data_IF_686997312728
#
_entry.id   IF_686997312728
#
_cell.length_a   1.000
_cell.length_b   1.000
_cell.length_c   1.000
_cell.angle_alpha   90.00
_cell.angle_beta   90.00
_cell.angle_gamma   90.00
#
_symmetry.space_group_name_H-M   'P 1'
#
loop_
_entity.id
_entity.type
_entity.pdbx_description
1 polymer ?
#
# COMPACT_ATOMS: atom_id res chain seq x y z
N UNK A 1 27.09 -20.69 -6.68
CA UNK A 1 26.22 -20.14 -6.97
C UNK A 1 26.29 -19.65 -7.99
N UNK A 2 25.12 -20.15 -9.14
CA UNK A 2 25.22 -18.94 -10.53
C UNK A 2 24.30 -17.84 -10.67
N UNK A 3 24.74 -16.66 -11.21
CA UNK A 3 24.78 -15.24 -10.94
C UNK A 3 23.06 -15.39 -11.19
N UNK A 4 22.62 -16.28 -12.54
CA UNK A 4 21.19 -16.82 -13.02
C UNK A 4 20.06 -17.15 -11.77
N UNK A 5 20.51 -18.27 -11.41
CA UNK A 5 19.97 -18.84 -10.12
C UNK A 5 19.64 -17.78 -9.19
N UNK A 6 20.64 -17.27 -8.62
CA UNK A 6 20.58 -16.00 -7.32
C UNK A 6 19.53 -14.86 -7.89
N UNK A 7 19.30 -14.52 -9.06
CA UNK A 7 18.89 -13.09 -9.85
C UNK A 7 17.33 -14.38 -9.57
N UNK A 8 16.95 -15.06 -10.07
CA UNK A 8 15.87 -15.97 -10.14
C UNK A 8 15.22 -16.13 -9.31
N UNK A 9 16.34 -16.78 -7.90
CA UNK A 9 15.31 -16.76 -6.66
C UNK A 9 14.99 -15.51 -5.95
N UNK A 10 15.63 -14.48 -6.07
CA UNK A 10 15.44 -13.40 -5.44
C UNK A 10 14.26 -12.72 -5.96
N UNK A 11 14.04 -12.91 -7.16
CA UNK A 11 12.64 -12.09 -8.20
C UNK A 11 11.49 -13.07 -7.64
N UNK A 12 11.85 -14.91 -7.73
CA UNK A 12 10.55 -15.39 -7.03
C UNK A 12 10.60 -14.70 -5.85
N UNK A 13 11.72 -14.79 -4.74
CA UNK A 13 11.07 -14.22 -3.59
C UNK A 13 10.66 -12.80 -3.61
N UNK A 14 10.92 -11.83 -3.86
CA UNK A 14 9.87 -10.48 -4.02
C UNK A 14 9.00 -10.53 -4.82
N UNK A 15 8.87 -11.37 -5.51
CA UNK A 15 7.31 -11.47 -6.01
C UNK A 15 6.34 -12.00 -4.73
N UNK A 16 6.50 -13.21 -4.28
CA UNK A 16 6.11 -13.49 -3.00
C UNK A 16 6.08 -12.61 -2.12
N UNK A 17 7.06 -11.73 -1.67
CA UNK A 17 6.32 -10.79 -0.75
C UNK A 17 5.54 -9.83 -0.50
N UNK A 18 5.51 -9.38 -2.43
CA UNK A 18 4.43 -8.55 -2.96
C UNK A 18 3.05 -8.91 -2.67
N UNK A 19 3.00 -10.47 -3.40
CA UNK A 19 1.86 -10.94 -2.86
C UNK A 19 1.34 -11.58 -1.46
N UNK A 20 2.34 -11.29 -0.65
CA UNK A 20 1.69 -11.06 0.62
C UNK A 20 1.74 -9.90 1.45
N UNK A 21 2.11 -8.75 0.86
CA UNK A 21 1.71 -7.40 1.12
C UNK A 21 0.50 -6.97 0.70
N UNK A 22 0.18 -7.56 -0.39
CA UNK A 22 -1.12 -7.36 -0.91
C UNK A 22 -2.47 -8.37 -0.45
N UNK A 23 -2.02 -8.96 0.15
CA UNK A 23 -2.70 -9.68 0.57
C UNK A 23 -3.17 -9.36 2.43
N UNK A 24 -2.10 -8.82 3.35
CA UNK A 24 -2.11 -8.28 4.42
C UNK A 24 -2.97 -6.80 4.16
N UNK A 25 -2.33 -5.89 2.77
CA UNK A 25 -3.53 -4.74 2.63
C UNK A 25 -4.78 -4.89 2.56
N UNK A 26 -5.34 -6.06 1.55
CA UNK A 26 -6.89 -6.79 1.38
C UNK A 26 -7.13 -6.87 3.70
N UNK A 27 -6.77 -7.39 3.80
CA UNK A 27 -7.23 -7.90 5.42
C UNK A 27 -7.40 -7.01 5.98
N UNK A 28 -6.78 -5.97 5.84
CA UNK A 28 -6.79 -4.39 7.11
C UNK A 28 -7.72 -3.36 6.17
N UNK A 29 -8.02 -3.46 4.94
CA UNK A 29 -9.19 -3.05 4.15
C UNK A 29 -10.67 -3.43 4.48
N UNK A 30 -10.71 -5.18 4.31
CA UNK A 30 -11.74 -5.27 4.94
C UNK A 30 -12.65 -5.39 6.52
N UNK A 31 -11.30 -5.63 7.47
CA UNK A 31 -11.46 -5.08 8.51
C UNK A 31 -11.78 -3.52 8.86
N UNK A 32 -11.36 -2.81 8.42
CA UNK A 32 -11.32 -1.20 8.29
C UNK A 32 -12.97 -1.14 7.54
N UNK A 33 -13.46 -1.50 6.62
CA UNK A 33 -14.22 -1.36 6.12
C UNK A 33 -15.56 -1.83 6.66
N UNK A 34 -15.21 -3.70 7.40
CA UNK A 34 -16.45 -4.04 8.14
C UNK A 34 -16.48 -3.00 10.01
N UNK A 35 -15.60 -2.34 10.48
CA UNK A 35 -16.29 -1.62 11.39
C UNK A 35 -16.58 -0.60 11.14
N UNK A 36 -16.43 0.25 9.75
CA UNK A 36 -16.89 1.51 9.78
C UNK A 36 -18.08 1.50 9.16
N UNK A 37 -18.46 0.38 8.20
CA UNK A 37 -19.76 0.43 7.57
C UNK A 37 -20.98 -0.29 9.06
N UNK A 38 -20.39 -1.07 10.04
CA UNK A 38 -21.12 -0.92 11.20
C UNK A 38 -21.25 -0.06 12.28
N UNK A 39 -20.15 0.91 12.57
CA UNK A 39 -20.34 2.13 13.05
C UNK A 39 -21.39 2.97 12.51
N UNK A 40 -21.19 3.43 11.27
CA UNK A 40 -21.98 4.15 10.35
C UNK A 40 -23.59 3.41 10.03
N UNK A 41 -23.64 2.55 9.97
CA UNK A 41 -24.76 1.76 10.05
C UNK A 41 -25.56 1.91 11.30
N UNK A 42 -24.88 2.07 12.36
CA UNK A 42 -25.56 2.03 13.66
C UNK A 42 -25.82 3.43 14.04
N UNK A 43 -25.11 4.17 13.42
CA UNK A 43 -25.35 5.79 13.53
C UNK A 43 -26.53 6.32 13.26
N UNK A 44 -27.38 5.31 12.50
CA UNK A 44 -28.74 5.61 11.97
C UNK A 44 -30.16 5.35 12.74
N UNK A 45 -29.48 4.86 13.69
CA UNK A 45 -30.28 4.12 14.97
C UNK A 45 -30.86 5.83 15.69
N UNK A 46 -31.81 6.25 15.73
CA UNK A 46 -32.31 7.47 16.01
C UNK A 46 -32.64 7.68 17.65
N UNK A 47 -33.62 6.08 17.87
CA UNK A 47 -33.99 6.61 19.25
C UNK A 47 -33.08 5.55 20.38
N UNK A 48 -31.84 5.05 20.35
CA UNK A 48 -31.10 4.39 20.89
C UNK A 48 -29.84 5.36 21.31
N UNK A 49 -29.48 6.08 20.47
CA UNK A 49 -27.71 6.90 20.87
C UNK A 49 -28.02 7.80 21.29
N UNK A 50 -29.23 8.88 21.20
CA UNK A 50 -29.42 9.90 22.30
C UNK A 50 -27.94 10.49 21.90
N UNK A 51 -27.52 10.89 23.53
CA UNK A 51 -26.49 12.00 23.90
C UNK A 51 -25.34 11.30 23.14
N UNK A 52 -24.67 10.28 23.24
CA UNK A 52 -23.69 9.50 22.56
C UNK A 52 -23.28 9.39 20.81
N UNK A 53 -24.08 10.59 20.37
CA UNK A 53 -23.96 10.38 18.59
C UNK A 53 -22.85 10.90 18.32
N UNK A 54 -22.68 12.14 18.84
CA UNK A 54 -21.24 12.73 18.64
C UNK A 54 -19.85 12.11 19.32
N UNK A 55 -20.04 11.18 20.25
CA UNK A 55 -18.66 10.31 20.23
C UNK A 55 -18.75 9.67 19.56
N UNK A 56 -19.92 8.56 18.98
CA UNK A 56 -19.94 7.42 17.51
C UNK A 56 -19.21 7.90 16.67
N UNK A 57 -19.51 9.40 16.15
CA UNK A 57 -19.49 10.10 15.04
C UNK A 57 -17.69 10.36 14.73
N UNK A 58 -17.46 11.30 16.17
CA UNK A 58 -15.93 11.44 16.69
C UNK A 58 -14.94 10.43 16.70
N UNK A 59 -15.60 8.74 16.80
CA UNK A 59 -14.90 7.80 16.98
C UNK A 59 -14.62 7.15 15.68
N UNK A 60 -15.80 7.36 14.58
CA UNK A 60 -15.99 7.52 13.45
C UNK A 60 -14.80 8.06 12.36
N UNK A 61 -14.64 9.31 12.68
CA UNK A 61 -14.03 10.25 11.87
C UNK A 61 -12.34 9.75 11.99
N UNK A 62 -12.27 9.35 13.36
CA UNK A 62 -10.38 8.86 13.83
C UNK A 62 -10.11 7.75 12.97
N UNK A 63 -11.16 7.01 13.58
CA UNK A 63 -11.09 5.37 12.54
C UNK A 63 -10.68 5.62 11.01
N UNK A 64 -11.27 6.72 10.32
CA UNK A 64 -11.20 7.19 9.00
C UNK A 64 -9.76 7.58 8.79
N UNK A 65 -9.45 8.59 9.56
CA UNK A 65 -8.45 8.76 9.67
C UNK A 65 -7.06 8.02 9.47
N UNK A 66 -6.90 7.08 10.35
CA UNK A 66 -6.01 6.10 10.69
C UNK A 66 -6.29 5.17 9.61
N UNK A 67 -6.85 4.65 9.05
CA UNK A 67 -7.54 3.77 7.72
C UNK A 67 -7.12 4.60 6.72
N UNK A 68 -7.08 5.83 6.53
CA UNK A 68 -6.39 6.49 5.41
C UNK A 68 -4.94 6.56 5.45
N UNK A 69 -4.43 6.87 6.91
CA UNK A 69 -2.48 6.81 7.06
C UNK A 69 -2.41 5.19 6.67
N UNK A 70 -2.91 4.20 6.99
CA UNK A 70 -2.80 2.84 6.50
C UNK A 70 -2.65 2.62 5.15
N UNK A 71 -3.90 2.68 4.48
CA UNK A 71 -3.95 2.96 3.26
C UNK A 71 -2.80 3.50 2.16
N UNK A 72 -2.61 5.17 2.51
CA UNK A 72 -1.07 5.92 1.93
C UNK A 72 0.21 4.77 2.15
N UNK A 73 0.26 4.77 3.27
CA UNK A 73 1.31 3.59 3.80
C UNK A 73 1.79 2.05 3.05
N UNK A 74 0.35 1.51 2.89
CA UNK A 74 0.36 0.25 1.85
C UNK A 74 0.52 0.56 0.82
N UNK A 75 0.13 1.47 -0.09
CA UNK A 75 0.36 1.63 -1.18
C UNK A 75 1.83 2.65 -1.62
N UNK A 76 2.37 2.92 -0.94
CA UNK A 76 3.85 3.63 -1.20
C UNK A 76 4.45 2.14 -0.91
N UNK A 77 4.35 1.30 0.21
CA UNK A 77 5.20 -0.18 -0.26
C UNK A 77 4.95 -0.51 -1.28
N UNK A 78 3.92 -0.93 -1.74
CA UNK A 78 3.21 -1.94 -2.59
C UNK A 78 3.89 -0.90 -4.36
N UNK A 79 4.28 -0.10 -4.50
CA UNK A 79 4.96 0.93 -5.42
C UNK A 79 6.28 0.25 -5.65
N UNK A 80 6.92 0.56 -4.11
CA UNK A 80 8.50 -0.03 -3.59
C UNK A 80 8.50 -1.00 -3.92
N UNK A 81 8.01 -2.13 -4.09
CA UNK A 81 8.09 -3.38 -4.14
C UNK A 81 8.05 -3.79 -5.41
N UNK A 82 6.78 -3.12 -6.02
CA UNK A 82 6.75 -3.32 -7.62
C UNK A 82 8.10 -2.40 -8.33
N UNK A 83 8.48 -1.65 -7.71
CA UNK A 83 10.11 -1.33 -8.38
C UNK A 83 11.03 -2.10 -8.58
N UNK A 84 11.04 -2.81 -7.42
CA UNK A 84 12.34 -4.08 -6.79
C UNK A 84 12.02 -5.21 -7.88
N UNK A 85 10.92 -5.54 -7.93
CA UNK A 85 10.47 -6.55 -8.44
C UNK A 85 10.83 -6.53 -10.08
N UNK A 86 10.49 -5.06 -10.78
CA UNK A 86 10.58 -4.67 -12.28
C UNK A 86 12.35 -5.06 -12.42
N UNK A 87 13.08 -4.36 -11.43
CA UNK A 87 14.16 -4.05 -11.49
C UNK A 87 15.29 -5.20 -11.41
N UNK A 88 14.76 -6.57 -10.58
CA UNK A 88 15.49 -7.67 -10.46
C UNK A 88 14.56 -8.54 -12.17
N UNK A 89 13.60 -8.63 -12.44
CA UNK A 89 13.21 -8.72 -13.84
C UNK A 89 14.01 -8.36 -14.94
N UNK A 90 14.36 -7.23 -15.04
CA UNK A 90 14.96 -6.32 -15.90
C UNK A 90 16.53 -6.79 -15.65
N UNK A 91 17.17 -6.68 -14.66
CA UNK A 91 18.63 -7.40 -14.86
C UNK A 91 18.28 -9.17 -14.97
N UNK A 92 17.64 -9.84 -14.69
CA UNK A 92 17.74 -11.38 -14.66
C UNK A 92 17.35 -11.61 -16.57
N UNK A 93 16.52 -10.71 -17.63
CA UNK A 93 16.01 -10.35 -18.70
C UNK A 93 17.37 -9.99 -19.69
N UNK A 94 17.99 -9.14 -19.17
CA UNK A 94 19.51 -9.05 -19.54
C UNK A 94 20.69 -9.84 -19.95
N UNK A 95 20.83 -10.70 -18.05
CA UNK A 95 21.61 -12.12 -18.19
C UNK A 95 21.34 -12.86 -19.12
N UNK A 96 19.66 -12.79 -19.04
CA UNK A 96 19.81 -14.20 -20.15
C UNK A 96 19.81 -14.44 -22.10
N UNK A 97 19.45 -12.69 -21.95
CA UNK A 97 18.39 -12.12 -23.28
C UNK A 97 20.30 -12.37 -23.59
N UNK A 98 21.70 -11.50 -22.93
CA UNK A 98 23.05 -11.36 -23.96
C UNK A 98 23.53 -12.09 -23.16
N UNK A 99 24.65 -13.30 -23.89
CA UNK A 99 25.55 -13.95 -22.74
C UNK A 99 26.33 -12.74 -22.68
N UNK A 100 26.96 -13.65 -21.29
CA UNK A 100 27.82 -12.26 -20.84
C UNK A 100 29.30 -11.96 -21.46
N UNK A 101 28.93 -10.15 -21.68
CA UNK A 101 29.99 -9.82 -22.36
C UNK A 101 31.20 -9.29 -21.15
N UNK A 102 32.32 -9.47 -21.43
CA UNK A 102 33.40 -9.06 -20.38
C UNK A 102 33.15 -8.18 -19.48
N UNK A 103 32.07 -7.25 -20.06
CA UNK A 103 31.96 -5.61 -19.39
C UNK A 103 30.23 -5.00 -19.48
N UNK A 104 29.75 -4.78 -18.58
CA UNK A 104 28.32 -4.84 -18.01
C UNK A 104 28.58 -3.23 -19.16
N UNK A 105 27.11 -3.10 -19.57
CA UNK A 105 26.81 -2.49 -19.94
C UNK A 105 25.94 -1.36 -19.03
N UNK A 106 26.24 -0.11 -19.65
CA UNK A 106 25.62 1.11 -19.04
C UNK A 106 24.75 0.67 -18.05
N UNK A 107 23.71 0.46 -18.98
CA UNK A 107 21.79 0.21 -18.98
C UNK A 107 21.78 -1.01 -17.63
N UNK A 108 23.14 -1.92 -17.50
CA UNK A 108 23.13 -3.12 -16.49
C UNK A 108 24.01 -1.97 -15.33
N UNK A 109 24.95 -1.33 -15.90
CA UNK A 109 26.00 -0.62 -14.30
C UNK A 109 24.52 0.53 -13.44
N UNK A 110 23.48 0.86 -14.38
CA UNK A 110 22.71 1.51 -13.49
C UNK A 110 21.26 0.48 -12.55
N UNK A 111 21.23 -0.41 -13.62
CA UNK A 111 20.15 -1.79 -12.78
C UNK A 111 20.92 -1.72 -11.28
N UNK A 112 21.91 -2.00 -11.64
CA UNK A 112 22.52 -2.98 -10.25
C UNK A 112 23.00 -1.86 -9.05
N UNK A 113 23.05 -0.75 -9.44
CA UNK A 113 23.40 0.67 -8.63
C UNK A 113 22.50 0.79 -8.01
N UNK A 114 20.90 0.42 -8.52
CA UNK A 114 18.97 0.80 -7.84
C UNK A 114 18.67 -0.99 -7.15
N UNK A 115 19.80 -1.69 -7.47
CA UNK A 115 19.41 -3.03 -7.48
C UNK A 115 19.48 -3.20 -6.07
N UNK A 116 18.70 -3.75 -4.74
CA UNK A 116 18.74 -4.05 -3.78
C UNK A 116 18.38 -6.00 -3.51
N UNK A 117 19.30 -6.68 -2.95
CA UNK A 117 18.66 -8.14 -2.72
C UNK A 117 17.42 -8.16 -1.56
N UNK A 118 16.95 -9.25 -1.56
CA UNK A 118 15.52 -9.74 -0.30
C UNK A 118 17.34 -9.73 1.14
N UNK A 119 16.73 -8.73 1.99
CA UNK A 119 17.46 -9.15 3.05
C UNK A 119 18.77 -7.66 3.35
N UNK A 120 19.12 -7.53 2.32
CA UNK A 120 19.81 -6.25 2.45
C UNK A 120 19.41 -4.87 3.27
N UNK A 121 19.88 -4.61 4.48
CA UNK A 121 19.58 -3.99 5.95
C UNK A 121 19.93 -1.94 5.41
N UNK A 122 21.30 -2.39 4.61
CA UNK A 122 22.24 -1.32 4.51
C UNK A 122 21.69 -0.50 3.43
N UNK A 123 20.74 -0.55 2.40
CA UNK A 123 20.04 0.33 1.50
C UNK A 123 18.95 0.34 1.62
N UNK A 124 17.95 -0.05 2.73
CA UNK A 124 16.53 0.14 2.95
C UNK A 124 16.39 1.26 4.06
N UNK A 125 17.33 2.18 3.34
CA UNK A 125 16.88 4.25 3.71
C UNK A 125 15.62 3.96 3.08
N UNK A 126 14.17 3.80 3.54
CA UNK A 126 12.75 4.04 3.26
C UNK A 126 12.89 5.91 3.45
N UNK A 127 12.83 6.21 2.01
CA UNK A 127 12.86 7.73 2.14
C UNK A 127 12.06 8.11 2.65
N UNK A 128 11.91 8.59 3.79
CA UNK A 128 11.14 9.39 5.07
C UNK A 128 10.53 10.26 4.65
N UNK A 129 10.12 10.77 3.17
CA UNK A 129 9.87 12.23 2.96
C UNK A 129 8.10 11.03 2.63
N UNK A 130 7.24 11.36 3.22
CA UNK A 130 6.22 11.38 3.65
C UNK A 130 5.24 10.33 2.87
N UNK A 131 4.53 9.31 3.48
CA UNK A 131 3.61 8.64 3.08
C UNK A 131 2.30 9.29 2.50
N UNK A 132 2.43 11.01 2.11
CA UNK A 132 1.32 11.36 1.83
C UNK A 132 1.26 11.85 0.43
N UNK A 133 2.34 10.89 -0.81
CA UNK A 133 1.98 11.13 -1.77
C UNK A 133 0.83 10.65 -2.42
N UNK A 134 -0.07 11.25 -2.86
CA UNK A 134 -1.68 11.41 -3.16
C UNK A 134 -1.05 11.15 -4.95
N UNK A 135 -1.15 9.95 -5.24
CA UNK A 135 -1.41 9.63 -6.72
C UNK A 135 -2.53 9.19 -7.43
N UNK A 136 -3.08 9.61 -7.99
CA UNK A 136 -4.18 9.76 -9.03
C UNK A 136 -3.97 8.77 -10.43
N UNK A 137 -3.61 7.35 -10.03
CA UNK A 137 -3.81 6.70 -11.24
C UNK A 137 -4.89 6.04 -11.62
N UNK A 138 -6.14 6.59 -11.88
CA UNK A 138 -7.13 5.79 -12.79
C UNK A 138 -7.53 4.55 -12.05
N UNK A 139 -7.80 4.50 -10.85
CA UNK A 139 -7.98 2.55 -10.38
C UNK A 139 -7.90 1.97 -10.49
N UNK A 140 -6.32 2.04 -9.45
CA UNK A 140 -6.26 0.71 -8.74
C UNK A 140 -6.93 0.46 -7.50
N UNK A 141 -7.14 -0.74 -7.37
CA UNK A 141 -7.48 -1.28 -6.20
C UNK A 141 -6.74 -1.16 -5.05
N UNK A 142 -5.43 -1.02 -5.18
CA UNK A 142 -4.73 0.06 -3.71
C UNK A 142 -5.29 1.51 -3.58
N UNK A 143 -5.94 2.25 -4.90
CA UNK A 143 -6.24 3.54 -4.37
C UNK A 143 -7.59 3.31 -3.79
N UNK A 144 -8.27 2.84 -3.66
CA UNK A 144 -9.76 2.07 -3.26
C UNK A 144 -9.41 1.99 -1.74
N UNK A 145 -8.45 1.96 -1.26
CA UNK A 145 -7.84 1.52 0.30
C UNK A 145 -8.27 2.87 0.82
N UNK A 146 -7.48 4.10 -0.04
CA UNK A 146 -7.39 5.06 0.41
C UNK A 146 -8.58 6.12 0.26
N UNK A 147 -9.29 5.70 -1.36
CA UNK A 147 -10.31 6.96 -1.27
C UNK A 147 -11.52 6.21 -0.63
N UNK A 148 -12.15 5.16 -0.40
CA UNK A 148 -12.63 4.75 0.95
C UNK A 148 -13.26 5.72 2.23
N UNK A 149 -11.73 5.77 2.59
CA UNK A 149 -11.75 6.37 4.59
C UNK A 149 -12.56 7.70 4.16
N UNK A 150 -11.91 8.45 2.76
CA UNK A 150 -12.35 9.63 2.96
C UNK A 150 -14.22 9.84 2.18
N UNK A 151 -14.33 9.36 2.05
CA UNK A 151 -15.87 8.93 1.63
C UNK A 151 -16.93 8.43 3.08
N UNK A 152 -16.26 8.04 4.03
CA UNK A 152 -16.82 7.69 5.35
C UNK A 152 -16.56 9.02 5.84
N UNK A 153 -15.11 9.18 5.86
CA UNK A 153 -14.97 11.15 6.48
C UNK A 153 -16.01 12.13 6.26
N UNK A 154 -16.72 12.38 5.22
CA UNK A 154 -17.15 13.04 4.46
C UNK A 154 -18.74 12.68 4.93
N UNK A 155 -19.06 11.20 5.24
CA UNK A 155 -20.35 10.64 5.53
C UNK A 155 -20.57 10.96 7.01
N UNK A 156 -19.03 11.15 7.84
CA UNK A 156 -19.88 11.49 9.62
C UNK A 156 -19.71 12.69 9.60
N UNK A 157 -18.74 14.08 8.36
CA UNK A 157 -18.75 15.23 8.66
C UNK A 157 -20.21 15.46 8.72
N UNK A 158 -21.23 14.69 7.63
CA UNK A 158 -22.41 14.94 7.65
C UNK A 158 -23.47 14.75 8.29
N UNK A 159 -22.99 13.55 9.44
CA UNK A 159 -23.66 13.41 10.36
C UNK A 159 -23.33 14.31 11.79
N UNK A 160 -22.32 14.52 12.00
CA UNK A 160 -22.11 15.69 13.18
C UNK A 160 -22.84 17.28 12.02
N UNK A 161 -22.92 17.21 11.48
CA UNK A 161 -23.96 18.60 10.85
C UNK A 161 -25.04 18.21 11.16
N UNK A 162 -25.62 17.34 10.54
CA UNK A 162 -26.98 17.26 10.79
C UNK A 162 -27.08 15.48 11.14
N UNK A 163 -28.08 16.18 12.54
CA UNK A 163 -27.76 14.71 13.21
C UNK A 163 -28.75 14.06 13.07
N UNK A 164 -29.90 14.30 12.25
CA UNK A 164 -31.14 13.85 11.68
C UNK A 164 -30.84 13.13 10.46
N UNK A 165 -30.35 12.98 9.82
CA UNK A 165 -29.96 12.79 8.59
C UNK A 165 -29.79 11.30 8.61
#
# INVERSE_FOLDING_TARGET
MEIDQFLLDDYKLKCDYLGAHFSRMLTRFDFFLAVEAALFGFSFDTDGLGEYHLWLAGAGMVLCVTWFYFGAADNYLADHYRTQVQIAYELLTLRIGFPPSSAPSEAEERLYRDYSFVGDVRHQLIDNRLPLRFRITWFSATELVVALPLIFLVGWGLRVTIPRL
#
